data_IF_145456398042
#
_entry.id   IF_145456398042
#
_cell.length_a   1.000
_cell.length_b   1.000
_cell.length_c   1.000
_cell.angle_alpha   90.00
_cell.angle_beta   90.00
_cell.angle_gamma   90.00
#
_symmetry.space_group_name_H-M   'P 1'
#
loop_
_entity.id
_entity.type
_entity.pdbx_description
1 polymer ?
#
# COMPACT_ATOMS: atom_id res chain seq x y z
N UNK A 1 12.94 8.52 20.35
CA UNK A 1 12.13 7.61 19.87
C UNK A 1 11.02 9.21 18.98
N UNK A 2 11.97 9.79 18.11
CA UNK A 2 10.91 10.86 17.88
C UNK A 2 9.87 10.63 16.49
N UNK A 3 9.90 9.80 15.70
CA UNK A 3 9.48 9.52 14.35
C UNK A 3 8.68 8.44 14.24
N UNK A 4 8.30 7.29 15.01
CA UNK A 4 7.95 6.46 14.73
C UNK A 4 6.04 6.66 15.02
N UNK A 5 5.21 6.04 13.99
CA UNK A 5 3.95 6.88 13.93
C UNK A 5 3.38 5.30 14.32
N UNK A 6 3.67 4.08 14.15
CA UNK A 6 3.34 2.61 14.15
C UNK A 6 4.13 1.72 14.81
N UNK A 7 3.66 1.08 15.78
CA UNK A 7 4.51 -0.37 15.50
C UNK A 7 3.41 -1.84 15.74
N UNK A 8 4.01 -2.53 15.14
CA UNK A 8 3.00 -4.26 14.97
C UNK A 8 3.52 -4.88 15.42
N UNK A 9 3.51 -6.60 15.36
CA UNK A 9 4.09 -7.53 15.71
C UNK A 9 5.02 -7.68 14.15
N UNK A 10 5.23 -7.28 13.01
CA UNK A 10 5.83 -7.61 12.03
C UNK A 10 6.44 -6.43 11.71
N UNK A 11 6.82 -5.33 12.70
CA UNK A 11 7.27 -4.14 12.38
C UNK A 11 7.27 -2.59 12.39
N UNK A 12 8.20 -1.81 12.67
CA UNK A 12 7.53 -0.45 12.76
C UNK A 12 7.61 0.57 11.89
N UNK A 13 6.45 1.47 11.82
CA UNK A 13 6.15 2.17 10.80
C UNK A 13 6.82 3.73 11.34
N UNK A 14 7.81 4.64 10.34
CA UNK A 14 8.10 5.79 10.86
C UNK A 14 8.42 6.87 9.58
N UNK A 15 7.19 8.29 10.14
CA UNK A 15 7.43 9.34 9.01
C UNK A 15 8.79 9.90 9.07
N UNK A 16 9.62 9.79 7.34
CA UNK A 16 10.35 10.49 6.92
C UNK A 16 10.03 11.71 6.00
N UNK A 17 10.69 12.29 5.97
CA UNK A 17 10.85 13.41 5.11
C UNK A 17 11.97 13.77 3.90
N UNK A 18 12.11 13.26 2.59
CA UNK A 18 12.92 13.47 1.84
C UNK A 18 13.38 14.77 1.23
N UNK A 19 14.93 14.68 0.67
CA UNK A 19 15.18 16.02 0.39
C UNK A 19 14.41 17.57 -0.22
N UNK A 20 13.73 16.62 -1.03
CA UNK A 20 12.62 16.61 -2.01
C UNK A 20 10.96 17.85 -1.00
N UNK A 21 11.20 17.44 0.06
CA UNK A 21 10.38 18.07 1.48
C UNK A 21 8.95 16.75 1.19
N UNK A 22 8.62 16.05 0.28
CA UNK A 22 7.84 14.86 0.55
C UNK A 22 7.83 13.67 1.35
N UNK A 23 6.95 13.67 2.19
CA UNK A 23 6.86 13.20 3.25
C UNK A 23 6.53 11.49 3.00
N UNK A 24 6.89 10.51 3.34
CA UNK A 24 6.72 9.11 3.49
C UNK A 24 6.46 8.43 4.44
N UNK A 25 5.99 7.18 4.63
CA UNK A 25 5.86 6.50 5.82
C UNK A 25 6.85 4.95 5.44
N UNK A 26 7.92 4.81 6.41
CA UNK A 26 8.93 3.93 6.19
C UNK A 26 8.86 2.86 6.91
N UNK A 27 8.38 1.55 6.55
CA UNK A 27 7.66 0.17 7.20
C UNK A 27 9.20 -0.06 7.19
N UNK A 28 9.43 -0.70 8.71
CA UNK A 28 10.82 -1.75 8.66
C UNK A 28 10.29 -2.53 9.11
N UNK A 29 10.59 -3.86 8.97
CA UNK A 29 9.87 -5.11 9.21
C UNK A 29 11.05 -5.72 10.47
N UNK A 30 10.31 -6.32 11.25
CA UNK A 30 11.08 -7.18 12.53
C UNK A 30 11.91 -8.02 11.87
N UNK A 31 13.00 -8.64 13.13
CA UNK A 31 13.71 -9.69 13.10
C UNK A 31 13.83 -10.88 11.59
N UNK A 32 13.08 -12.15 11.65
CA UNK A 32 13.44 -13.37 10.92
C UNK A 32 12.78 -12.58 9.66
N UNK A 33 11.77 -11.96 9.41
CA UNK A 33 10.74 -11.68 8.98
C UNK A 33 11.03 -10.74 7.51
N UNK A 34 11.90 -10.70 7.62
CA UNK A 34 13.10 -9.70 6.83
C UNK A 34 14.18 -10.00 5.92
N UNK A 35 14.63 -11.31 6.72
CA UNK A 35 15.26 -12.70 6.40
C UNK A 35 14.16 -13.80 5.40
N UNK A 36 12.77 -13.79 5.48
CA UNK A 36 11.91 -14.71 4.88
C UNK A 36 12.04 -14.36 3.53
N UNK A 37 12.26 -14.83 2.55
CA UNK A 37 12.16 -14.39 0.69
C UNK A 37 10.34 -13.87 0.58
N UNK A 38 9.69 -15.37 1.19
CA UNK A 38 8.23 -15.02 0.96
C UNK A 38 7.84 -13.69 1.77
N UNK A 39 8.02 -13.47 2.70
CA UNK A 39 7.69 -12.06 3.36
C UNK A 39 8.66 -11.31 2.89
N UNK A 40 9.38 -10.89 2.44
CA UNK A 40 9.90 -9.82 1.60
C UNK A 40 9.63 -9.80 0.31
N UNK A 41 8.98 -10.69 -0.86
CA UNK A 41 8.66 -10.04 -2.09
C UNK A 41 7.07 -10.49 -1.49
N UNK A 42 6.12 -10.20 -0.62
CA UNK A 42 4.85 -10.08 -0.41
C UNK A 42 4.64 -8.28 0.35
N UNK A 43 6.08 -7.58 0.76
CA UNK A 43 6.37 -6.66 1.12
C UNK A 43 6.70 -5.53 0.22
N UNK A 44 7.53 -5.78 -0.39
CA UNK A 44 8.03 -5.63 -1.85
C UNK A 44 6.51 -5.16 -2.63
N UNK A 45 5.45 -6.15 -3.30
CA UNK A 45 4.31 -6.24 -3.34
C UNK A 45 3.49 -4.95 -2.84
N UNK A 46 3.59 -4.47 -2.15
CA UNK A 46 3.07 -3.57 -0.65
C UNK A 46 3.31 -2.41 -1.85
N UNK A 47 4.27 -2.10 -2.31
CA UNK A 47 4.88 -0.73 -3.33
C UNK A 47 3.80 -0.45 -4.69
N UNK A 48 3.08 0.78 -4.34
CA UNK A 48 2.19 1.52 -5.24
C UNK A 48 2.83 2.94 -5.48
N UNK A 49 3.24 2.61 -7.04
CA UNK A 49 4.20 3.89 -7.70
C UNK A 49 3.28 5.08 -7.27
N UNK A 50 2.30 4.62 -7.93
CA UNK A 50 1.19 6.14 -8.44
C UNK A 50 0.46 6.33 -6.69
N UNK A 51 0.75 5.87 -5.79
CA UNK A 51 0.22 5.90 -4.26
C UNK A 51 -1.20 5.49 -4.13
N UNK A 52 -1.80 5.99 -3.53
CA UNK A 52 -3.77 5.50 -3.48
C UNK A 52 -4.39 5.93 -4.11
N UNK A 53 -5.67 5.31 -4.41
CA UNK A 53 -6.84 5.46 -4.90
C UNK A 53 -7.21 7.06 -4.76
N UNK A 54 -7.01 7.37 -3.41
CA UNK A 54 -7.61 8.56 -2.66
C UNK A 54 -6.65 9.66 -3.35
N UNK A 55 -5.57 9.81 -3.45
CA UNK A 55 -4.36 10.97 -3.82
C UNK A 55 -4.58 10.89 -5.54
N UNK A 56 -5.18 10.08 -5.80
CA UNK A 56 -5.71 10.53 -7.72
C UNK A 56 -7.04 11.18 -7.61
N UNK A 57 -7.88 10.26 -6.61
CA UNK A 57 -9.05 11.21 -6.78
C UNK A 57 -9.44 12.40 -5.95
N UNK A 58 -8.23 12.66 -5.28
CA UNK A 58 -8.09 13.81 -4.64
C UNK A 58 -7.47 15.53 -5.64
N UNK A 59 -6.98 15.30 -6.39
CA UNK A 59 -5.80 15.98 -7.41
C UNK A 59 -7.25 15.87 -8.45
N UNK A 60 -7.79 17.08 -8.88
CA UNK A 60 -8.92 17.42 -10.19
C UNK A 60 -7.90 17.29 -11.42
N UNK A 61 -6.91 17.55 -11.76
CA UNK A 61 -6.17 17.02 -12.55
C UNK A 61 -5.96 15.68 -13.06
N UNK A 62 -5.32 15.10 -11.69
CA UNK A 62 -5.39 13.56 -12.09
C UNK A 62 -7.03 12.64 -11.95
N UNK A 63 -7.73 13.20 -10.95
CA UNK A 63 -8.75 12.61 -11.79
C UNK A 63 -10.09 12.92 -12.74
N UNK A 64 -9.67 13.84 -13.56
CA UNK A 64 -9.82 13.87 -14.76
C UNK A 64 -9.27 13.47 -15.81
N UNK A 65 -8.02 12.74 -15.77
CA UNK A 65 -7.11 12.15 -16.75
C UNK A 65 -7.87 9.82 -15.77
N UNK A 66 -8.14 10.88 -15.05
CA UNK A 66 -8.99 9.33 -14.39
C UNK A 66 -10.27 8.84 -14.75
N UNK A 67 -10.36 8.47 -16.29
CA UNK A 67 -11.62 8.74 -17.17
C UNK A 67 -12.34 6.95 -16.69
N UNK A 68 -13.67 7.06 -16.90
CA UNK A 68 -14.49 5.97 -16.57
C UNK A 68 -14.21 5.04 -17.19
N UNK A 69 -13.60 4.13 -17.83
CA UNK A 69 -12.82 3.25 -18.32
C UNK A 69 -11.90 2.60 -17.32
N UNK A 70 -11.08 3.73 -16.41
CA UNK A 70 -10.57 2.85 -15.27
C UNK A 70 -10.79 3.06 -14.61
N UNK A 71 -11.90 3.58 -13.82
CA UNK A 71 -12.72 3.57 -12.73
C UNK A 71 -13.49 2.27 -12.73
N UNK A 72 -14.29 2.22 -14.10
CA UNK A 72 -15.09 0.87 -13.79
C UNK A 72 -13.97 -0.72 -13.69
N UNK A 73 -12.44 -0.50 -14.40
CA UNK A 73 -11.96 -1.56 -13.77
C UNK A 73 -11.24 -1.65 -12.58
N UNK A 74 -11.14 -0.57 -11.85
CA UNK A 74 -11.03 -0.83 -10.36
C UNK A 74 -12.11 -0.92 -9.91
N UNK A 75 -13.47 -1.09 -9.82
CA UNK A 75 -14.34 -1.06 -10.00
C UNK A 75 -14.63 -2.75 -9.41
N UNK A 76 -14.20 -3.14 -10.33
CA UNK A 76 -14.10 -4.52 -11.00
C UNK A 76 -13.16 -5.30 -10.23
N UNK A 77 -11.79 -4.53 -10.23
CA UNK A 77 -10.76 -5.08 -9.47
C UNK A 77 -11.23 -5.79 -7.39
N UNK A 78 -11.45 -4.40 -7.44
CA UNK A 78 -11.83 -4.49 -6.00
C UNK A 78 -12.97 -6.00 -5.80
N UNK A 79 -14.53 -5.53 -6.62
CA UNK A 79 -14.85 -6.56 -6.48
C UNK A 79 -14.40 -8.08 -6.42
N UNK A 80 -13.61 -8.52 -7.46
CA UNK A 80 -12.80 -9.89 -7.86
C UNK A 80 -12.18 -9.69 -6.30
N UNK A 81 -11.24 -8.99 -6.16
CA UNK A 81 -10.21 -9.13 -4.44
C UNK A 81 -11.57 -9.41 -3.47
N UNK A 82 -12.27 -9.00 -3.12
CA UNK A 82 -13.26 -8.78 -2.40
C UNK A 82 -14.14 -10.26 -2.00
N UNK A 83 -14.22 -10.67 -3.22
CA UNK A 83 -14.89 -12.19 -4.25
C UNK A 83 -13.30 -13.67 -3.45
N UNK A 84 -12.52 -13.16 -3.95
CA UNK A 84 -11.21 -14.34 -3.53
C UNK A 84 -11.38 -14.26 -2.06
N UNK A 85 -11.41 -12.70 -1.26
CA UNK A 85 -10.94 -13.33 0.28
C UNK A 85 -12.13 -13.68 1.13
N UNK A 86 -13.44 -13.53 0.46
CA UNK A 86 -14.78 -14.20 1.03
C UNK A 86 -15.36 -15.80 1.17
N UNK A 87 -14.46 -16.38 -0.34
CA UNK A 87 -14.63 -17.19 -0.88
C UNK A 87 -13.83 -18.51 -0.84
N UNK A 88 -12.49 -18.12 -1.38
CA UNK A 88 -11.58 -18.73 -1.98
C UNK A 88 -9.95 -18.01 -0.73
N UNK A 89 -9.71 -17.40 -0.55
CA UNK A 89 -8.79 -17.02 0.65
C UNK A 89 -8.80 -18.67 1.63
N UNK A 90 -7.31 -19.26 1.37
CA UNK A 90 -7.69 -20.00 2.51
C UNK A 90 -6.43 -19.48 4.01
N UNK A 91 -7.23 -18.49 4.89
CA UNK A 91 -5.95 -18.12 5.69
C UNK A 91 -5.67 -19.37 6.26
N UNK A 92 -3.75 -18.84 5.76
CA UNK A 92 -2.39 -20.28 6.97
C UNK A 92 -2.61 -19.45 8.25
#
# INVERSE_FOLDING_TARGET
MKYCIGKGAYGSVSKAQLPCGKVVALKKLHGYEAEVPSFDESFRNEYMEKGSLFSVLYDDAEAMEFNWRKRLNIVKGVAFALSYLHHDCSPS
#
